data_IF_065340130068
#
_entry.id   IF_065340130068
#
_cell.length_a   1.000
_cell.length_b   1.000
_cell.length_c   1.000
_cell.angle_alpha   90.00
_cell.angle_beta   90.00
_cell.angle_gamma   90.00
#
_symmetry.space_group_name_H-M   'P 1'
#
loop_
_entity.id
_entity.type
_entity.pdbx_description
1 polymer ?
#
# COMPACT_ATOMS: atom_id res chain seq x y z
N UNK A 1 43.65 -39.69 -4.09
CA UNK A 1 43.72 -38.22 -3.78
C UNK A 1 43.57 -37.57 -5.58
N UNK A 2 42.18 -36.78 -5.43
CA UNK A 2 41.92 -36.61 -6.42
C UNK A 2 41.39 -35.46 -6.08
N UNK A 3 42.33 -34.01 -6.58
CA UNK A 3 42.63 -32.49 -5.91
C UNK A 3 40.87 -32.14 -6.10
N UNK A 4 40.65 -31.27 -5.19
CA UNK A 4 39.52 -30.57 -5.19
C UNK A 4 39.58 -29.35 -5.75
N UNK A 5 39.89 -28.80 -6.92
CA UNK A 5 39.14 -28.05 -7.62
C UNK A 5 37.87 -28.02 -8.40
N UNK A 6 36.86 -27.20 -7.29
CA UNK A 6 35.63 -26.73 -7.66
C UNK A 6 35.27 -26.93 -8.95
N UNK A 7 34.50 -27.67 -9.75
CA UNK A 7 33.67 -27.23 -11.02
C UNK A 7 32.09 -26.50 -10.91
N UNK A 8 32.63 -24.93 -10.28
CA UNK A 8 31.89 -24.45 -10.57
C UNK A 8 31.18 -24.39 -12.00
N UNK A 9 30.36 -25.00 -12.44
CA UNK A 9 29.56 -25.11 -13.48
C UNK A 9 27.93 -24.04 -13.75
N UNK A 10 28.50 -22.97 -14.40
CA UNK A 10 28.06 -21.79 -15.13
C UNK A 10 26.86 -22.02 -16.18
N UNK A 11 25.51 -21.74 -15.81
CA UNK A 11 24.79 -21.72 -17.08
C UNK A 11 24.94 -20.05 -17.38
N UNK A 12 24.91 -19.42 -19.05
CA UNK A 12 24.93 -18.23 -18.76
C UNK A 12 23.52 -18.59 -19.80
N UNK A 13 22.74 -17.53 -19.27
CA UNK A 13 21.31 -17.17 -19.73
C UNK A 13 21.64 -16.20 -20.77
N UNK A 14 21.58 -15.93 -21.69
CA UNK A 14 21.07 -14.53 -22.96
C UNK A 14 19.79 -14.07 -23.01
N UNK A 15 19.47 -12.88 -22.77
CA UNK A 15 18.04 -12.50 -22.80
C UNK A 15 18.31 -11.28 -23.84
N UNK A 16 17.24 -11.21 -24.96
CA UNK A 16 17.16 -9.95 -25.36
C UNK A 16 15.92 -9.24 -25.29
N UNK A 17 15.99 -7.77 -24.37
CA UNK A 17 14.78 -7.22 -24.06
C UNK A 17 14.96 -5.80 -24.68
N UNK A 18 13.96 -5.82 -25.12
CA UNK A 18 12.98 -4.67 -25.62
C UNK A 18 12.54 -3.32 -24.68
N UNK A 19 13.31 -2.02 -24.83
CA UNK A 19 12.76 -0.93 -24.07
C UNK A 19 11.49 -0.74 -24.65
N UNK A 20 10.20 -0.92 -24.19
CA UNK A 20 9.11 -0.72 -24.29
C UNK A 20 8.94 0.86 -24.76
N UNK A 21 9.65 2.01 -24.32
CA UNK A 21 9.45 3.67 -24.83
C UNK A 21 10.52 3.70 -25.65
N UNK A 22 11.80 3.63 -25.92
CA UNK A 22 12.61 3.97 -26.99
C UNK A 22 12.85 2.83 -28.13
N UNK A 23 12.05 1.47 -27.56
CA UNK A 23 12.54 0.71 -28.97
C UNK A 23 13.63 -0.43 -29.07
N UNK A 24 14.77 0.62 -28.02
CA UNK A 24 16.05 0.28 -28.47
C UNK A 24 16.22 -1.71 -28.37
N UNK A 25 16.89 -2.05 -28.38
CA UNK A 25 16.94 -3.59 -27.82
C UNK A 25 18.47 -3.99 -27.01
N UNK A 26 18.54 -3.75 -26.25
CA UNK A 26 19.41 -4.50 -24.87
C UNK A 26 20.17 -6.15 -24.94
N UNK A 27 21.09 -6.69 -24.81
CA UNK A 27 21.30 -8.09 -23.97
C UNK A 27 21.82 -7.86 -23.15
N UNK A 28 20.80 -8.78 -22.06
CA UNK A 28 21.35 -9.00 -21.17
C UNK A 28 21.99 -10.42 -20.92
N UNK A 29 23.07 -10.63 -19.70
CA UNK A 29 23.80 -11.95 -19.89
C UNK A 29 23.31 -12.25 -18.32
N UNK A 30 22.64 -13.24 -17.64
CA UNK A 30 22.86 -13.55 -16.82
C UNK A 30 23.68 -15.14 -16.32
N UNK A 31 24.49 -15.46 -15.41
CA UNK A 31 25.45 -16.22 -14.53
C UNK A 31 24.52 -17.15 -13.70
N UNK A 32 24.78 -18.05 -13.71
CA UNK A 32 23.60 -18.91 -12.91
C UNK A 32 24.82 -20.02 -12.61
N UNK A 33 25.34 -20.27 -11.15
CA UNK A 33 26.16 -20.92 -11.18
C UNK A 33 25.27 -22.28 -9.92
N UNK A 34 25.71 -23.52 -10.30
CA UNK A 34 25.26 -24.50 -10.14
C UNK A 34 26.12 -25.07 -9.01
N UNK A 35 25.41 -25.05 -7.55
CA UNK A 35 26.06 -26.09 -6.70
C UNK A 35 25.78 -28.04 -6.39
N UNK A 36 26.41 -28.67 -7.14
CA UNK A 36 25.91 -30.04 -7.06
C UNK A 36 26.70 -30.86 -5.56
N UNK A 37 25.71 -30.97 -4.60
CA UNK A 37 25.34 -32.04 -3.33
C UNK A 37 25.57 -33.22 -3.90
N UNK A 38 26.78 -33.70 -4.19
CA UNK A 38 26.87 -35.91 -3.91
C UNK A 38 26.72 -36.30 -3.08
N UNK A 39 25.73 -37.17 -3.14
CA UNK A 39 25.32 -38.52 -2.45
C UNK A 39 25.36 -39.13 -3.19
N UNK A 40 26.64 -40.16 -2.76
CA UNK A 40 26.25 -41.26 -3.44
C UNK A 40 26.98 -42.35 -2.73
N UNK A 41 26.22 -43.19 -3.06
CA UNK A 41 26.47 -44.96 -2.57
C UNK A 41 26.04 -45.49 -1.12
N UNK A 42 25.33 -45.76 -0.93
CA UNK A 42 25.08 -47.13 -0.16
C UNK A 42 23.64 -47.86 0.09
N UNK A 43 22.58 -47.36 -1.17
CA UNK A 43 20.85 -47.90 -1.05
C UNK A 43 20.99 -48.49 -2.32
N UNK A 44 20.34 -50.05 -2.12
CA UNK A 44 19.85 -50.93 -3.57
C UNK A 44 18.84 -50.08 -4.54
N UNK A 45 18.25 -51.08 -5.87
CA UNK A 45 17.74 -49.96 -6.71
C UNK A 45 16.46 -50.43 -6.58
N UNK A 46 15.69 -49.38 -5.47
CA UNK A 46 14.37 -48.90 -5.59
C UNK A 46 13.79 -47.60 -5.36
N UNK A 47 15.18 -46.77 -5.43
CA UNK A 47 14.68 -45.24 -5.35
C UNK A 47 14.68 -44.27 -6.93
N UNK A 48 14.59 -44.85 -8.17
CA UNK A 48 14.31 -44.71 -9.45
C UNK A 48 13.26 -44.49 -9.85
N UNK A 49 11.97 -44.20 -8.27
CA UNK A 49 10.81 -43.82 -8.72
C UNK A 49 10.56 -42.41 -7.73
N UNK A 50 11.59 -41.69 -6.94
CA UNK A 50 11.37 -40.49 -6.00
C UNK A 50 12.18 -39.42 -6.27
N UNK A 51 12.20 -39.28 -7.91
CA UNK A 51 12.91 -37.98 -8.32
C UNK A 51 12.41 -37.50 -9.62
N UNK A 52 10.95 -37.79 -9.76
CA UNK A 52 9.59 -37.12 -10.23
C UNK A 52 8.75 -36.37 -9.79
N UNK A 53 9.14 -36.00 -8.45
CA UNK A 53 7.88 -34.94 -8.31
C UNK A 53 9.34 -34.26 -6.92
N UNK A 54 9.09 -32.91 -6.90
CA UNK A 54 9.65 -31.94 -6.11
C UNK A 54 11.04 -31.83 -5.98
N UNK A 55 10.90 -30.43 -6.60
CA UNK A 55 11.77 -29.35 -5.68
C UNK A 55 13.00 -29.34 -6.11
N UNK A 56 13.43 -28.43 -7.06
CA UNK A 56 15.00 -27.69 -7.65
C UNK A 56 14.59 -26.21 -6.74
N UNK A 57 15.65 -26.42 -5.57
CA UNK A 57 16.10 -25.49 -4.64
C UNK A 57 16.78 -24.35 -5.82
N UNK A 58 15.83 -23.21 -6.24
CA UNK A 58 16.66 -22.21 -6.39
C UNK A 58 16.92 -21.52 -5.35
N UNK A 59 17.88 -20.92 -4.66
CA UNK A 59 18.43 -19.78 -3.89
C UNK A 59 19.74 -19.02 -4.58
N UNK A 60 19.21 -17.78 -4.38
CA UNK A 60 19.98 -16.20 -4.60
C UNK A 60 19.85 -15.65 -5.79
N UNK A 61 18.83 -15.27 -6.33
CA UNK A 61 18.93 -13.64 -7.23
C UNK A 61 19.25 -13.22 -6.58
N UNK A 62 20.44 -12.15 -6.27
CA UNK A 62 20.34 -10.99 -5.63
C UNK A 62 20.11 -10.02 -6.66
N UNK A 63 19.12 -9.06 -5.97
CA UNK A 63 17.61 -8.37 -6.72
C UNK A 63 17.67 -6.76 -6.77
N UNK A 64 19.29 -6.61 -6.75
CA UNK A 64 19.63 -5.20 -6.47
C UNK A 64 20.04 -4.81 -7.82
N UNK A 65 19.20 -4.74 -9.17
CA UNK A 65 19.44 -4.26 -9.90
C UNK A 65 18.51 -5.18 -11.13
N UNK A 66 17.91 -3.87 -11.87
CA UNK A 66 16.51 -4.12 -12.85
C UNK A 66 14.99 -4.47 -12.36
N UNK A 67 14.60 -2.92 -11.97
CA UNK A 67 13.29 -3.44 -12.07
C UNK A 67 12.37 -3.08 -13.64
N UNK A 68 12.72 -2.80 -14.72
CA UNK A 68 12.08 -2.88 -15.80
C UNK A 68 12.96 -3.13 -16.85
N UNK A 69 12.26 -4.53 -17.50
CA UNK A 69 12.67 -4.60 -18.83
C UNK A 69 11.34 -5.96 -19.24
N UNK A 70 11.11 -5.75 -20.22
CA UNK A 70 9.99 -6.83 -21.00
C UNK A 70 11.23 -7.69 -22.30
N UNK A 71 11.35 -9.43 -21.95
CA UNK A 71 12.15 -9.18 -22.69
C UNK A 71 11.24 -10.67 -23.83
N UNK A 72 11.52 -10.70 -25.46
CA UNK A 72 10.74 -10.87 -26.01
C UNK A 72 10.62 -12.75 -25.78
N UNK A 73 9.68 -13.63 -26.40
CA UNK A 73 9.16 -14.40 -25.86
C UNK A 73 9.95 -16.06 -26.55
N UNK A 74 11.53 -15.95 -26.45
CA UNK A 74 12.15 -16.64 -26.59
C UNK A 74 14.03 -16.23 -25.46
N UNK A 75 14.15 -17.86 -25.00
CA UNK A 75 15.20 -17.70 -23.84
C UNK A 75 15.89 -18.80 -25.06
N UNK A 76 17.16 -18.30 -25.30
CA UNK A 76 18.17 -19.15 -26.19
C UNK A 76 19.51 -19.73 -25.50
N UNK A 77 19.12 -20.67 -25.07
CA UNK A 77 20.49 -21.53 -23.82
C UNK A 77 21.83 -21.58 -25.22
N UNK A 78 23.48 -20.68 -24.93
CA UNK A 78 24.36 -21.00 -25.79
C UNK A 78 24.67 -22.42 -25.15
N UNK A 79 24.88 -23.27 -26.04
CA UNK A 79 25.90 -24.60 -25.93
C UNK A 79 27.14 -23.96 -25.58
N UNK A 80 27.53 -24.80 -24.52
CA UNK A 80 29.28 -24.86 -24.02
C UNK A 80 29.53 -26.56 -24.96
N UNK A 81 30.84 -26.39 -25.65
CA UNK A 81 31.24 -27.35 -26.49
C UNK A 81 31.48 -29.21 -26.10
N UNK A 82 30.64 -29.09 -25.13
CA UNK A 82 30.92 -30.43 -24.60
C UNK A 82 30.16 -31.39 -23.99
N UNK A 83 29.09 -31.32 -24.39
CA UNK A 83 27.34 -32.05 -23.94
C UNK A 83 27.16 -32.87 -25.56
N UNK A 84 27.66 -33.97 -25.75
CA UNK A 84 27.19 -34.76 -26.92
C UNK A 84 26.20 -35.94 -25.66
N UNK A 85 24.95 -35.78 -25.94
CA UNK A 85 24.14 -37.11 -25.61
C UNK A 85 22.40 -36.69 -24.37
N UNK A 86 22.09 -35.35 -24.88
CA UNK A 86 20.79 -35.83 -24.18
C UNK A 86 19.94 -35.00 -25.30
N UNK A 87 18.88 -35.70 -25.25
CA UNK A 87 17.91 -35.68 -26.65
C UNK A 87 17.06 -34.49 -25.87
N UNK A 88 16.70 -33.21 -27.30
CA UNK A 88 16.17 -31.91 -26.52
C UNK A 88 14.84 -32.61 -25.98
N UNK A 89 14.31 -31.83 -24.64
CA UNK A 89 13.50 -31.62 -23.97
C UNK A 89 13.02 -30.25 -24.11
N UNK A 90 12.24 -29.77 -25.14
CA UNK A 90 12.09 -28.51 -25.34
C UNK A 90 10.37 -28.66 -24.25
N UNK A 91 11.09 -27.95 -23.70
CA UNK A 91 10.33 -27.06 -22.44
C UNK A 91 10.32 -25.77 -23.10
N UNK A 92 8.94 -25.30 -23.16
CA UNK A 92 8.39 -24.33 -23.47
C UNK A 92 7.67 -23.14 -22.46
N UNK A 93 8.76 -23.10 -21.63
CA UNK A 93 8.40 -22.15 -20.71
C UNK A 93 7.72 -21.13 -20.90
N UNK A 94 6.56 -20.70 -20.48
CA UNK A 94 5.95 -19.72 -21.25
C UNK A 94 6.73 -18.02 -19.95
N UNK A 95 7.01 -17.06 -20.59
CA UNK A 95 7.63 -15.61 -19.80
C UNK A 95 6.44 -15.39 -19.82
N UNK A 96 6.47 -15.56 -18.10
CA UNK A 96 5.56 -14.70 -16.94
C UNK A 96 6.22 -13.33 -16.76
N UNK A 97 5.97 -12.24 -17.25
CA UNK A 97 5.65 -10.76 -16.67
C UNK A 97 4.75 -10.56 -15.14
N UNK A 98 6.35 -11.01 -14.07
CA UNK A 98 5.55 -10.81 -12.55
C UNK A 98 5.46 -9.58 -12.88
N UNK A 99 3.93 -8.88 -13.06
CA UNK A 99 3.80 -7.36 -12.79
C UNK A 99 3.40 -7.67 -11.41
N UNK A 100 4.37 -7.38 -10.41
CA UNK A 100 3.83 -7.15 -8.94
C UNK A 100 2.49 -6.21 -8.89
N UNK A 101 1.77 -6.71 -8.37
CA UNK A 101 -0.06 -5.84 -8.30
C UNK A 101 0.83 -4.91 -7.69
N UNK A 102 0.71 -3.77 -7.67
CA UNK A 102 1.05 -2.40 -6.89
C UNK A 102 -0.38 -2.27 -6.53
N UNK A 103 -0.96 -1.93 -5.05
CA UNK A 103 -1.75 -1.39 -4.38
C UNK A 103 -2.00 0.60 -4.49
N UNK A 104 -3.28 0.73 -4.66
CA UNK A 104 -3.29 2.26 -4.71
C UNK A 104 -3.50 3.14 -3.53
N UNK A 105 -2.51 3.94 -3.04
CA UNK A 105 -3.24 4.50 -2.02
C UNK A 105 -3.81 6.08 -2.03
N UNK A 106 -4.87 5.96 -1.30
CA UNK A 106 -6.10 6.37 -1.63
C UNK A 106 -6.02 7.74 -0.73
N UNK A 107 -6.30 7.42 1.02
CA UNK A 107 -6.69 8.58 1.36
C UNK A 107 -6.27 8.32 3.06
N UNK A 108 -6.36 8.75 3.68
CA UNK A 108 -6.35 9.09 5.15
C UNK A 108 -7.46 9.29 5.64
N UNK A 109 -8.09 8.62 7.04
CA UNK A 109 -9.35 9.33 7.70
C UNK A 109 -8.97 10.10 8.82
N UNK A 110 -9.33 10.92 8.48
CA UNK A 110 -9.32 11.93 10.20
C UNK A 110 -10.67 12.31 10.71
N UNK A 111 -10.81 12.41 11.86
CA UNK A 111 -12.10 12.53 12.68
C UNK A 111 -11.86 14.39 12.87
N UNK A 112 -13.06 14.71 12.90
CA UNK A 112 -13.15 16.29 13.27
C UNK A 112 -14.43 16.67 14.20
N UNK A 113 -14.28 17.87 14.79
CA UNK A 113 -15.30 18.01 16.15
C UNK A 113 -15.95 19.22 15.55
N UNK A 114 -15.56 20.15 15.21
CA UNK A 114 -16.15 21.28 14.04
C UNK A 114 -15.97 21.75 12.45
N UNK A 115 -16.98 21.11 11.42
CA UNK A 115 -16.84 21.67 10.34
C UNK A 115 -16.64 22.60 10.18
N UNK A 116 -16.77 23.60 10.79
CA UNK A 116 -16.38 25.36 10.38
C UNK A 116 -14.68 25.38 10.26
N UNK A 117 -14.26 25.00 11.55
CA UNK A 117 -12.80 25.18 11.38
C UNK A 117 -12.33 24.62 10.68
N UNK A 118 -12.77 23.07 10.45
CA UNK A 118 -11.90 22.27 9.52
C UNK A 118 -12.04 23.08 7.90
N UNK A 119 -13.69 23.26 7.57
CA UNK A 119 -13.45 24.06 6.49
C UNK A 119 -12.27 25.31 6.10
N UNK A 120 -11.97 26.20 7.11
CA UNK A 120 -11.21 27.33 6.97
C UNK A 120 -9.83 26.61 7.65
N UNK A 121 -9.34 25.80 7.78
CA UNK A 121 -7.71 25.19 7.69
C UNK A 121 -8.05 24.73 6.55
N UNK A 122 -8.32 23.24 6.04
CA UNK A 122 -8.20 22.83 4.56
C UNK A 122 -8.65 23.32 3.64
N UNK A 123 -9.56 24.02 3.25
CA UNK A 123 -9.94 24.86 2.01
C UNK A 123 -9.47 26.29 2.42
N UNK A 124 -9.59 27.26 3.20
CA UNK A 124 -8.96 28.72 3.22
C UNK A 124 -7.81 28.69 3.37
N UNK A 125 -6.95 28.09 4.57
CA UNK A 125 -5.29 28.07 4.54
C UNK A 125 -4.79 26.98 3.73
N UNK A 126 -5.01 25.91 2.99
CA UNK A 126 -4.26 24.91 2.24
C UNK A 126 -4.78 24.76 1.31
N UNK A 127 -5.52 25.39 0.63
CA UNK A 127 -6.06 25.50 -0.03
C UNK A 127 -6.74 24.38 -0.97
N UNK A 128 -6.88 23.29 -0.21
CA UNK A 128 -7.81 21.91 -0.91
C UNK A 128 -9.25 22.47 -1.39
N UNK A 129 -9.88 21.18 -2.09
CA UNK A 129 -11.18 21.08 -2.75
C UNK A 129 -12.02 19.88 -1.69
N UNK A 130 -12.88 20.65 -1.70
CA UNK A 130 -14.53 19.47 -1.20
C UNK A 130 -14.43 18.81 -2.59
N UNK A 131 -14.00 17.57 -2.18
CA UNK A 131 -14.71 16.94 -3.88
C UNK A 131 -15.76 16.11 -3.90
N UNK A 132 -16.63 16.01 -2.55
CA UNK A 132 -17.77 15.16 -2.62
C UNK A 132 -17.71 15.16 -1.22
N UNK A 133 -19.07 14.99 -0.76
CA UNK A 133 -19.68 15.27 0.72
C UNK A 133 -21.23 14.52 1.15
N UNK A 134 -21.29 13.43 1.93
CA UNK A 134 -22.18 12.44 2.16
C UNK A 134 -22.65 12.57 3.92
N UNK A 135 -23.79 12.55 3.59
CA UNK A 135 -24.31 12.64 4.85
C UNK A 135 -24.95 11.28 5.46
N UNK A 136 -25.02 10.42 6.58
CA UNK A 136 -25.52 9.12 7.13
C UNK A 136 -26.10 9.01 7.91
N UNK A 137 -27.53 8.80 7.85
CA UNK A 137 -28.56 8.44 8.92
C UNK A 137 -28.31 8.01 9.96
N UNK A 138 -27.13 6.61 10.07
CA UNK A 138 -26.93 5.46 10.67
C UNK A 138 -25.38 5.20 10.72
N UNK A 139 -25.21 4.82 11.63
CA UNK A 139 -23.56 4.10 11.72
C UNK A 139 -23.01 2.93 10.46
N UNK A 140 -21.56 2.79 10.35
CA UNK A 140 -21.63 2.34 9.38
C UNK A 140 -21.13 0.83 9.52
N UNK A 141 -21.48 0.18 8.87
CA UNK A 141 -21.40 -1.14 8.63
C UNK A 141 -20.21 -2.10 9.16
N UNK A 142 -18.69 -1.27 8.77
CA UNK A 142 -17.75 -0.84 8.66
C UNK A 142 -17.15 -0.32 9.62
N UNK A 143 -17.38 0.08 10.47
CA UNK A 143 -17.04 1.10 11.89
C UNK A 143 -15.89 2.39 11.17
N UNK A 144 -16.65 2.39 9.70
CA UNK A 144 -16.00 3.66 9.04
C UNK A 144 -16.02 5.05 9.98
N UNK A 145 -17.33 5.20 10.46
CA UNK A 145 -17.65 6.31 11.71
C UNK A 145 -16.60 6.06 13.09
N UNK A 146 -15.83 5.56 12.50
CA UNK A 146 -15.29 5.23 14.74
C UNK A 146 -16.34 3.72 15.48
N UNK A 147 -17.56 3.76 14.66
CA UNK A 147 -18.51 2.84 15.57
C UNK A 147 -19.24 3.82 16.16
N UNK A 148 -19.97 2.92 16.94
CA UNK A 148 -21.51 3.60 17.80
C UNK A 148 -22.52 3.55 16.81
N UNK A 149 -24.12 4.14 17.17
CA UNK A 149 -25.12 5.00 16.94
C UNK A 149 -24.97 6.41 16.78
N UNK A 150 -25.79 7.14 15.74
CA UNK A 150 -25.78 8.35 15.36
C UNK A 150 -25.54 8.84 14.03
N UNK A 151 -25.83 10.07 13.74
CA UNK A 151 -25.83 10.65 12.70
C UNK A 151 -24.11 11.08 12.26
N UNK A 152 -24.07 10.90 11.52
CA UNK A 152 -22.63 11.45 10.74
C UNK A 152 -22.77 11.79 9.57
N UNK A 153 -21.02 12.42 9.12
CA UNK A 153 -20.89 12.95 7.67
C UNK A 153 -19.56 12.41 7.59
N UNK A 154 -19.33 12.22 5.76
CA UNK A 154 -18.05 12.30 5.38
C UNK A 154 -17.67 13.14 4.39
N UNK A 155 -16.46 13.80 4.12
CA UNK A 155 -16.05 14.82 3.29
C UNK A 155 -15.14 14.60 2.91
N UNK A 156 -14.83 14.58 1.15
CA UNK A 156 -13.13 13.92 0.87
C UNK A 156 -12.89 15.42 0.42
N UNK A 157 -11.59 15.61 0.58
CA UNK A 157 -11.07 16.90 0.17
C UNK A 157 -9.29 16.88 -0.01
N UNK A 158 -9.29 17.45 -0.99
CA UNK A 158 -7.84 17.65 -1.52
C UNK A 158 -7.49 18.54 -2.59
N UNK A 159 -6.18 18.40 -2.92
CA UNK A 159 -5.53 18.86 -4.20
C UNK A 159 -6.32 18.39 -5.37
N UNK A 160 -6.91 17.05 -6.15
CA UNK A 160 -7.20 16.70 -6.87
C UNK A 160 -8.37 15.70 -6.90
N UNK A 161 -8.95 15.01 -7.76
CA UNK A 161 -9.59 13.83 -7.92
C UNK A 161 -9.04 12.73 -7.09
N UNK A 162 -9.61 11.69 -6.56
CA UNK A 162 -9.40 10.70 -6.24
C UNK A 162 -9.15 9.57 -6.59
N UNK A 163 -9.50 9.48 -7.87
CA UNK A 163 -9.05 8.85 -9.11
C UNK A 163 -7.07 8.87 -9.07
N UNK A 164 -6.22 9.51 -9.28
CA UNK A 164 -5.25 10.09 -8.69
C UNK A 164 -4.42 11.10 -7.87
N UNK A 165 -5.37 11.51 -6.84
CA UNK A 165 -4.53 11.95 -6.08
C UNK A 165 -5.03 10.95 -4.75
N UNK A 166 -3.53 11.42 -3.68
CA UNK A 166 -4.39 10.98 -1.92
C UNK A 166 -4.60 12.03 -1.56
N UNK A 167 -5.75 11.91 -0.95
CA UNK A 167 -6.68 12.74 -0.29
C UNK A 167 -6.96 12.59 1.21
N UNK A 168 -8.06 13.08 2.08
CA UNK A 168 -8.11 13.56 2.86
C UNK A 168 -9.43 12.75 3.15
N UNK A 169 -10.20 11.40 4.27
CA UNK A 169 -11.80 11.47 4.33
C UNK A 169 -11.70 11.80 5.93
N UNK A 170 -12.91 12.71 6.11
CA UNK A 170 -12.76 14.15 6.85
C UNK A 170 -14.22 13.32 7.78
N UNK A 171 -14.33 12.58 8.87
CA UNK A 171 -14.99 12.01 9.33
C UNK A 171 -15.55 12.83 10.79
N UNK A 172 -17.03 13.40 10.52
CA UNK A 172 -17.47 14.47 11.07
C UNK A 172 -19.61 13.63 12.47
N UNK A 173 -18.74 13.37 13.15
CA UNK A 173 -20.36 12.51 14.25
C UNK A 173 -20.96 13.40 15.06
N UNK A 174 -22.27 14.05 15.02
CA UNK A 174 -23.00 14.82 15.33
C UNK A 174 -22.63 15.56 17.42
N UNK A 175 -22.22 13.71 17.86
CA UNK A 175 -22.49 13.81 19.28
C UNK A 175 -20.97 13.80 19.34
N UNK A 176 -19.89 13.68 19.10
CA UNK A 176 -18.51 13.59 19.06
C UNK A 176 -18.02 15.08 19.45
N UNK A 177 -17.77 15.72 20.69
CA UNK A 177 -17.27 16.56 20.99
C UNK A 177 -15.95 17.46 20.85
N UNK A 178 -15.27 16.42 21.81
CA UNK A 178 -13.88 16.72 21.71
C UNK A 178 -13.07 15.25 21.25
N UNK A 179 -11.96 15.29 19.96
CA UNK A 179 -10.78 14.32 19.85
C UNK A 179 -9.77 14.49 19.97
N UNK A 180 -9.24 13.63 21.55
CA UNK A 180 -8.04 13.23 21.92
C UNK A 180 -7.12 13.05 20.74
N UNK A 181 -5.88 13.09 21.06
CA UNK A 181 -4.93 12.85 19.59
C UNK A 181 -3.87 11.39 21.22
N UNK A 182 -3.59 10.58 20.15
CA UNK A 182 -2.53 9.56 20.95
C UNK A 182 -1.13 9.78 20.35
N UNK A 183 -0.68 8.73 20.41
CA UNK A 183 0.74 8.86 19.58
C UNK A 183 1.10 8.17 18.90
N UNK A 184 -0.28 7.78 17.79
CA UNK A 184 0.12 6.47 16.90
C UNK A 184 0.04 7.45 15.70
N UNK A 185 -0.32 8.82 15.22
CA UNK A 185 -0.32 9.56 14.01
C UNK A 185 1.38 10.22 14.05
N UNK A 186 1.97 10.56 13.42
CA UNK A 186 3.29 11.19 13.11
C UNK A 186 3.37 12.71 12.80
N UNK A 187 2.21 12.21 11.63
CA UNK A 187 1.90 13.52 10.72
C UNK A 187 1.70 13.47 9.24
N UNK A 188 0.95 14.07 8.26
CA UNK A 188 1.05 14.46 6.81
C UNK A 188 2.43 14.98 6.44
N UNK A 189 3.18 14.88 5.35
CA UNK A 189 4.33 15.18 4.65
C UNK A 189 3.44 16.08 3.52
N UNK A 190 3.46 17.21 2.93
CA UNK A 190 3.18 17.91 1.89
C UNK A 190 3.99 18.48 1.19
N UNK A 191 4.65 17.93 -0.35
CA UNK A 191 5.47 18.76 -0.99
C UNK A 191 5.01 20.49 -1.80
N UNK A 192 5.39 20.98 -1.27
CA UNK A 192 5.37 22.67 -1.85
C UNK A 192 6.53 23.53 -2.23
N UNK A 193 6.38 23.92 -3.39
CA UNK A 193 7.21 25.21 -3.75
C UNK A 193 7.23 26.49 -2.95
N UNK A 194 6.76 26.80 -1.47
CA UNK A 194 6.71 27.76 -0.89
C UNK A 194 7.37 27.41 0.58
N UNK A 195 8.10 28.37 1.25
CA UNK A 195 8.57 28.49 2.75
C UNK A 195 7.37 28.38 3.42
N UNK A 196 7.08 27.07 4.00
CA UNK A 196 6.05 27.50 4.93
C UNK A 196 6.14 26.21 5.97
N UNK A 197 5.84 26.98 7.44
CA UNK A 197 6.61 26.41 8.70
C UNK A 197 5.27 24.98 9.05
N UNK A 198 5.50 23.90 9.43
CA UNK A 198 4.88 23.02 10.02
C UNK A 198 3.45 23.34 10.90
N UNK A 199 2.13 23.04 11.00
CA UNK A 199 0.93 23.29 11.47
C UNK A 199 0.57 22.04 12.41
N UNK A 200 -0.42 22.51 13.21
CA UNK A 200 -1.47 21.27 13.30
C UNK A 200 -3.02 21.67 12.61
N UNK A 201 -3.82 20.96 12.07
CA UNK A 201 -5.06 20.92 12.02
C UNK A 201 -6.30 21.14 13.47
N UNK A 202 -7.37 21.62 13.12
CA UNK A 202 -8.22 21.97 14.50
C UNK A 202 -8.12 21.05 15.31
N UNK A 203 -7.89 20.25 15.14
CA UNK A 203 -8.09 18.57 16.24
C UNK A 203 -6.72 18.35 16.45
N UNK A 204 -5.55 18.58 15.93
CA UNK A 204 -4.16 18.10 16.68
C UNK A 204 -3.36 17.49 15.40
N UNK A 205 -3.78 17.02 14.39
CA UNK A 205 -3.03 16.41 13.24
C UNK A 205 -2.00 17.07 12.66
N UNK A 206 -0.51 16.74 12.71
CA UNK A 206 -0.04 17.51 12.23
C UNK A 206 0.44 17.28 10.97
N UNK A 207 0.57 18.31 9.97
CA UNK A 207 1.16 18.88 8.64
C UNK A 207 2.63 19.22 8.54
N UNK A 208 3.75 18.62 7.94
CA UNK A 208 5.19 19.27 7.80
C UNK A 208 5.21 19.53 6.11
N UNK A 209 5.60 20.67 5.92
CA UNK A 209 5.70 21.02 4.60
C UNK A 209 6.98 21.14 4.02
N UNK A 210 7.61 20.13 2.96
CA UNK A 210 8.71 19.81 2.33
C UNK A 210 8.79 20.63 1.17
N UNK A 211 10.05 21.77 1.20
CA UNK A 211 9.69 22.42 -0.31
C UNK A 211 10.84 22.04 -0.77
N UNK A 212 10.00 22.16 -2.07
CA UNK A 212 10.58 21.30 -3.44
C UNK A 212 10.94 22.84 -4.76
N UNK A 213 11.38 22.59 -5.78
CA UNK A 213 11.78 23.35 -6.38
C UNK A 213 10.15 23.99 -7.38
N UNK A 214 9.17 22.91 -7.61
CA UNK A 214 8.01 22.68 -8.05
C UNK A 214 7.16 21.82 -7.60
N UNK A 215 6.11 22.27 -6.94
CA UNK A 215 4.71 21.33 -6.94
C UNK A 215 4.27 20.25 -7.30
N UNK A 216 4.36 19.10 -6.58
CA UNK A 216 4.23 17.88 -7.59
C UNK A 216 2.91 17.73 -8.10
N UNK A 217 2.57 17.27 -8.82
CA UNK A 217 0.64 16.81 -9.22
C UNK A 217 0.49 16.27 -8.06
N UNK A 218 0.65 15.05 -7.38
CA UNK A 218 0.36 14.43 -6.38
C UNK A 218 0.99 15.54 -4.96
N UNK A 219 0.43 16.52 -4.12
CA UNK A 219 1.90 17.20 -3.34
C UNK A 219 1.57 16.42 -2.16
N UNK A 220 0.67 15.36 -1.73
CA UNK A 220 0.55 14.70 -0.36
C UNK A 220 1.75 13.54 -0.44
N UNK A 221 2.99 13.80 -0.12
CA UNK A 221 4.27 13.07 0.04
C UNK A 221 4.42 12.04 0.88
N UNK A 222 3.73 11.87 2.23
CA UNK A 222 3.74 10.84 2.26
C UNK A 222 2.63 10.92 4.15
N UNK A 223 2.36 9.76 4.63
CA UNK A 223 1.63 9.47 6.04
C UNK A 223 2.69 8.98 6.62
N UNK A 224 2.72 9.55 8.26
CA UNK A 224 4.03 8.96 9.10
C UNK A 224 3.06 8.53 9.99
N UNK A 225 3.12 7.42 10.48
CA UNK A 225 3.04 6.54 11.92
C UNK A 225 3.89 6.10 12.76
N UNK A 226 3.46 6.04 13.72
CA UNK A 226 4.54 5.48 14.63
C UNK A 226 4.13 4.06 15.36
N UNK A 227 5.54 3.32 15.11
CA UNK A 227 5.12 2.36 15.51
C UNK A 227 6.01 1.85 16.69
N UNK A 228 5.99 0.75 17.38
CA UNK A 228 6.24 -0.02 18.72
C UNK A 228 7.67 -0.66 18.46
N UNK A 229 8.09 -1.27 17.12
CA UNK A 229 8.79 -2.79 16.91
C UNK A 229 8.82 -2.12 15.54
N UNK A 230 9.86 -1.78 15.03
CA UNK A 230 9.88 -1.64 13.58
C UNK A 230 9.95 -3.06 12.55
N UNK A 231 10.48 -3.60 13.04
CA UNK A 231 10.74 -5.47 12.61
C UNK A 231 9.66 -6.04 12.99
N UNK A 232 8.92 -5.97 13.40
CA UNK A 232 7.23 -6.52 13.17
C UNK A 232 6.73 -5.39 12.33
N UNK A 233 6.53 -4.21 12.25
CA UNK A 233 6.06 -3.55 11.46
C UNK A 233 6.91 -4.07 9.51
N UNK A 234 7.65 -4.03 9.46
CA UNK A 234 8.33 -4.48 8.24
C UNK A 234 8.31 -5.94 8.10
N UNK A 235 7.95 -6.40 8.69
CA UNK A 235 7.45 -8.11 8.58
C UNK A 235 6.15 -8.14 8.05
N UNK A 236 5.21 -7.31 8.73
CA UNK A 236 3.95 -7.37 8.52
C UNK A 236 3.94 -6.53 7.03
N UNK A 237 4.29 -5.60 7.05
CA UNK A 237 3.99 -4.85 5.54
C UNK A 237 4.92 -5.45 4.51
N UNK A 238 5.98 -5.97 4.66
CA UNK A 238 6.64 -6.66 3.73
C UNK A 238 6.35 -8.11 3.30
N UNK A 239 6.44 -8.87 4.01
CA UNK A 239 6.43 -10.19 3.91
C UNK A 239 4.45 -10.72 3.51
N UNK A 240 3.51 -10.16 4.76
CA UNK A 240 2.21 -10.48 4.49
C UNK A 240 1.46 -9.97 3.49
N UNK A 241 1.65 -8.44 3.38
CA UNK A 241 0.99 -7.83 2.63
C UNK A 241 2.13 -7.18 1.28
N UNK A 242 3.60 -8.02 1.42
CA UNK A 242 4.45 -6.95 0.28
C UNK A 242 4.33 -7.48 -1.15
N UNK A 243 3.09 -8.09 -1.26
CA UNK A 243 2.64 -8.20 -2.98
C UNK A 243 2.39 -7.10 -3.44
N UNK A 244 1.95 -5.98 -2.73
CA UNK A 244 1.33 -4.66 -2.75
C UNK A 244 2.29 -3.84 -3.12
N UNK A 245 2.89 -3.94 -2.02
CA UNK A 245 4.24 -3.28 -1.35
C UNK A 245 5.25 -2.98 -1.14
N UNK A 246 6.24 -1.78 -1.53
CA UNK A 246 7.72 -1.68 -1.11
C UNK A 246 8.24 -1.12 -0.43
N UNK A 247 9.15 -2.10 0.51
CA UNK A 247 9.24 -1.45 1.80
C UNK A 247 11.12 -0.98 1.66
N UNK A 248 11.59 0.10 2.38
CA UNK A 248 12.93 0.29 2.49
C UNK A 248 13.14 0.95 3.91
N UNK A 249 14.16 0.24 4.65
CA UNK A 249 14.59 0.90 5.71
C UNK A 249 15.70 1.80 6.02
N UNK A 250 15.77 2.51 6.61
CA UNK A 250 16.58 3.61 7.15
C UNK A 250 16.81 3.94 8.66
N UNK A 251 17.38 3.35 9.48
CA UNK A 251 17.72 3.67 10.47
C UNK A 251 16.34 3.07 11.24
N UNK A 252 15.77 4.41 11.90
CA UNK A 252 14.24 4.30 13.00
C UNK A 252 13.26 4.11 11.89
N UNK A 253 13.76 3.82 10.69
CA UNK A 253 11.99 4.62 9.46
C UNK A 253 12.29 3.41 8.60
N UNK A 254 11.57 3.11 8.35
CA UNK A 254 10.67 2.50 7.09
C UNK A 254 9.94 3.05 6.37
N UNK A 255 10.25 3.50 4.94
CA UNK A 255 8.96 4.02 4.15
C UNK A 255 8.45 2.72 2.97
N UNK A 256 7.43 3.14 2.70
CA UNK A 256 6.34 1.77 2.36
C UNK A 256 5.88 2.82 0.78
N UNK A 257 6.65 2.32 -0.26
CA UNK A 257 6.08 2.68 -1.31
C UNK A 257 5.10 2.09 -2.45
N UNK A 258 3.97 2.26 -2.88
CA UNK A 258 3.00 1.79 -3.77
C UNK A 258 2.87 2.01 -5.23
N UNK A 259 3.98 2.55 -5.63
CA UNK A 259 4.62 2.84 -7.02
C UNK A 259 4.89 4.43 -6.87
N UNK A 260 5.21 4.47 -8.33
CA UNK A 260 6.15 6.21 -8.90
C UNK A 260 4.69 7.05 -8.46
N UNK A 261 5.04 8.04 -7.73
CA UNK A 261 3.53 9.33 -7.43
C UNK A 261 2.93 9.43 -6.51
N UNK A 262 2.77 7.70 -5.81
CA UNK A 262 1.86 7.75 -5.05
C UNK A 262 2.33 8.24 -3.62
N UNK A 263 1.36 8.37 -2.91
CA UNK A 263 1.72 9.11 -1.24
C UNK A 263 2.30 7.58 -0.79
N UNK A 264 3.26 8.10 -0.16
CA UNK A 264 4.41 6.66 0.82
C UNK A 264 3.70 6.57 2.24
N UNK A 265 3.80 5.78 2.95
CA UNK A 265 3.55 5.40 4.04
C UNK A 265 4.57 5.11 5.05
N UNK A 266 5.25 6.11 5.62
CA UNK A 266 6.73 5.81 6.54
C UNK A 266 5.96 5.24 8.09
N UNK A 267 6.98 4.35 8.38
CA UNK A 267 6.50 3.97 10.02
C UNK A 267 7.87 4.16 10.79
N UNK A 268 8.09 5.02 11.85
CA UNK A 268 8.57 5.62 12.44
C UNK A 268 8.64 4.83 14.33
N UNK A 269 9.99 4.40 14.47
CA UNK A 269 10.26 3.97 15.64
C UNK A 269 9.89 4.57 16.69
N UNK A 270 9.23 4.09 17.50
CA UNK A 270 9.44 5.04 18.70
C UNK A 270 9.38 4.74 19.69
N UNK A 271 10.06 2.91 20.13
CA UNK A 271 9.96 2.68 21.81
C UNK A 271 9.18 2.37 22.34
N UNK A 272 7.79 2.79 22.40
CA UNK A 272 6.98 3.01 23.26
C UNK A 272 5.53 2.54 22.85
N UNK A 273 5.04 1.92 23.89
CA UNK A 273 3.01 1.65 23.32
C UNK A 273 2.70 2.62 22.73
N UNK A 274 1.72 1.87 21.81
CA UNK A 274 1.07 2.60 21.03
C UNK A 274 -0.03 3.24 21.75
N UNK A 275 -0.28 4.24 22.00
CA UNK A 275 -1.44 5.05 22.82
C UNK A 275 -2.42 5.46 21.87
N UNK A 276 -3.39 4.84 21.44
CA UNK A 276 -4.40 5.58 20.61
C UNK A 276 -5.70 5.85 21.82
N UNK A 277 -6.64 7.41 20.61
CA UNK A 277 -7.66 7.82 21.10
C UNK A 277 -8.70 8.33 20.44
N UNK A 278 -9.87 8.51 20.30
CA UNK A 278 -10.73 9.25 19.91
C UNK A 278 -10.37 9.22 18.36
N UNK A 279 -9.16 10.10 18.34
CA UNK A 279 -8.55 10.45 16.98
C UNK A 279 -8.13 9.55 16.13
N UNK A 280 -7.94 8.40 16.49
CA UNK A 280 -7.50 7.50 15.69
C UNK A 280 -7.81 7.72 14.31
N UNK A 281 -6.81 7.18 13.12
CA UNK A 281 -7.61 7.63 11.88
C UNK A 281 -7.85 5.60 11.24
N UNK A 282 -7.44 5.91 9.95
CA UNK A 282 -7.94 4.80 8.94
C UNK A 282 -7.13 5.22 7.34
N UNK A 283 -5.69 4.49 7.26
CA UNK A 283 -5.65 4.43 5.62
C UNK A 283 -6.03 3.57 5.26
N UNK A 284 -5.84 4.60 3.98
CA UNK A 284 -7.14 3.56 2.89
C UNK A 284 -6.10 2.87 1.47
N UNK A 285 -6.02 1.95 0.57
CA UNK A 285 -5.90 1.54 -0.12
C UNK A 285 -6.71 0.58 -1.70
N UNK A 286 -6.67 0.71 -2.75
CA UNK A 286 -7.06 -0.21 -3.42
C UNK A 286 -6.54 -0.71 -4.12
N UNK A 287 -6.90 -2.49 -4.69
CA UNK A 287 -6.45 -3.18 -5.19
C UNK A 287 -7.40 -3.46 -6.27
N UNK A 288 -7.33 -4.15 -7.25
CA UNK A 288 -8.56 -5.58 -7.85
C UNK A 288 -9.30 -6.32 -6.91
N UNK A 289 -10.89 -5.85 -6.79
CA UNK A 289 -11.91 -6.59 -6.43
C UNK A 289 -11.80 -8.09 -6.09
N UNK A 290 -11.19 -9.02 -7.28
CA UNK A 290 -10.44 -10.14 -7.36
C UNK A 290 -9.29 -10.42 -5.77
N UNK A 291 -8.73 -9.40 -5.70
CA UNK A 291 -7.58 -10.21 -4.68
C UNK A 291 -7.69 -9.31 -3.11
N UNK A 292 -9.39 -8.73 -2.57
CA UNK A 292 -9.82 -8.97 -1.26
C UNK A 292 -9.69 -10.21 -0.77
N UNK A 293 -10.60 -11.25 -0.83
CA UNK A 293 -10.52 -12.62 -0.59
C UNK A 293 -9.41 -13.03 -0.39
N UNK A 294 -8.34 -13.05 -1.39
CA UNK A 294 -7.38 -13.92 -1.16
C UNK A 294 -6.26 -12.73 -0.19
N UNK A 295 -6.38 -11.71 -0.05
CA UNK A 295 -5.71 -10.99 0.92
C UNK A 295 -6.34 -10.95 2.12
N UNK A 296 -7.53 -11.29 2.30
CA UNK A 296 -8.02 -11.44 3.73
C UNK A 296 -7.49 -12.81 4.53
N UNK A 297 -7.60 -14.08 3.27
CA UNK A 297 -7.60 -15.00 3.52
C UNK A 297 -5.85 -15.32 4.21
N UNK A 298 -4.61 -14.49 3.02
CA UNK A 298 -3.55 -14.44 3.95
C UNK A 298 -3.51 -13.68 4.95
N UNK A 299 -3.91 -12.92 5.56
CA UNK A 299 -3.55 -12.08 6.68
C UNK A 299 -4.21 -13.20 7.94
N UNK A 300 -5.50 -13.72 8.09
CA UNK A 300 -5.87 -14.84 8.35
C UNK A 300 -4.77 -15.60 8.62
N UNK A 301 -4.11 -16.15 7.87
CA UNK A 301 -3.18 -17.01 8.20
C UNK A 301 -1.85 -17.14 8.73
N UNK A 302 -1.82 -15.91 8.94
CA UNK A 302 -0.74 -14.86 9.98
C UNK A 302 -0.97 -14.77 10.82
N UNK A 303 -2.01 -14.04 11.02
CA UNK A 303 -2.74 -13.80 12.46
C UNK A 303 -4.22 -13.09 12.43
N UNK A 304 -5.35 -14.05 12.42
CA UNK A 304 -6.74 -14.01 12.14
C UNK A 304 -7.29 -13.05 13.14
N UNK A 305 -6.77 -12.37 14.44
CA UNK A 305 -7.64 -11.15 14.93
C UNK A 305 -6.85 -9.94 13.97
N UNK A 306 -6.06 -9.73 12.94
CA UNK A 306 -5.95 -8.94 12.23
C UNK A 306 -6.90 -8.50 10.87
N UNK A 307 -7.25 -9.55 10.84
CA UNK A 307 -9.19 -9.06 10.45
C UNK A 307 -10.03 -8.38 10.68
N UNK A 308 -10.24 -7.17 11.33
CA UNK A 308 -11.22 -6.38 12.06
C UNK A 308 -12.45 -6.59 11.24
N UNK A 309 -12.66 -6.47 9.88
CA UNK A 309 -13.62 -6.38 9.21
C UNK A 309 -13.46 -7.17 7.90
N UNK A 310 -14.27 -8.64 8.06
CA UNK A 310 -14.16 -9.34 6.77
C UNK A 310 -14.47 -8.97 5.53
N UNK A 311 -14.35 -9.35 4.28
CA UNK A 311 -14.92 -9.22 3.42
C UNK A 311 -16.28 -8.48 3.46
N UNK A 312 -16.85 -7.41 2.86
CA UNK A 312 -18.18 -7.13 2.90
C UNK A 312 -18.70 -5.76 1.82
N UNK A 313 -20.14 -5.98 2.13
CA UNK A 313 -19.99 -5.04 0.69
C UNK A 313 -20.56 -3.48 1.75
N UNK A 314 -20.36 -2.47 1.33
CA UNK A 314 -20.43 -1.22 1.78
C UNK A 314 -21.28 -0.14 0.89
N UNK A 315 -22.68 0.17 0.83
CA UNK A 315 -23.24 1.14 0.35
C UNK A 315 -23.60 2.78 0.80
N UNK A 316 -23.49 3.42 -0.07
CA UNK A 316 -23.42 4.52 -0.03
C UNK A 316 -24.86 5.47 -0.88
N UNK A 317 -25.75 5.75 -0.26
CA UNK A 317 -26.66 6.37 -0.87
C UNK A 317 -26.55 7.10 -1.96
N UNK A 318 -27.28 6.45 -2.83
CA UNK A 318 -27.81 7.09 -4.09
C UNK A 318 -25.96 7.11 -5.52
N UNK A 319 -24.56 6.14 -4.54
CA UNK A 319 -23.64 5.65 -5.13
C UNK A 319 -23.38 4.46 -5.47
N UNK A 320 -22.57 4.23 -6.22
CA UNK A 320 -22.09 2.24 -6.27
C UNK A 320 -21.23 1.97 -4.96
N UNK A 321 -21.66 0.83 -4.66
CA UNK A 321 -22.03 -0.07 -3.71
C UNK A 321 -20.11 -0.60 -4.04
N UNK A 322 -19.42 -0.58 -2.83
CA UNK A 322 -18.03 -0.83 -2.86
C UNK A 322 -17.75 -2.38 -1.68
N UNK A 323 -16.74 -2.93 -2.59
CA UNK A 323 -16.46 -4.00 -1.63
C UNK A 323 -15.09 -3.75 -0.88
N UNK A 324 -14.88 -3.84 0.46
CA UNK A 324 -13.64 -3.92 1.54
C UNK A 324 -13.66 -4.80 2.45
N UNK A 325 -12.42 -4.90 2.57
CA UNK A 325 -11.56 -5.51 4.10
C UNK A 325 -10.73 -4.86 4.65
N UNK A 326 -11.35 -4.84 6.33
CA UNK A 326 -10.52 -3.36 6.96
C UNK A 326 -9.59 -4.79 7.94
N UNK A 327 -8.16 -4.36 7.97
CA UNK A 327 -7.13 -5.16 8.42
C UNK A 327 -6.99 -3.76 9.74
N UNK A 328 -5.74 -4.96 10.58
CA UNK A 328 -5.04 -3.53 11.41
C UNK A 328 -3.53 -4.41 11.40
N UNK A 329 -2.69 -3.39 11.10
CA UNK A 329 -1.16 -3.90 11.40
C UNK A 329 -0.58 -4.16 12.62
N UNK A 330 0.90 -5.01 12.93
CA UNK A 330 1.27 -5.20 14.32
C UNK A 330 0.93 -4.54 15.63
N UNK A 331 1.01 -2.76 15.38
CA UNK A 331 0.51 -1.77 16.18
C UNK A 331 -0.82 -1.63 16.64
N UNK A 332 -1.57 -2.13 15.47
CA UNK A 332 -2.78 -1.74 15.19
C UNK A 332 -4.00 -0.51 14.95
N UNK A 333 -2.76 -0.20 13.71
CA UNK A 333 -3.19 0.79 12.99
C UNK A 333 -4.27 0.09 11.73
N UNK A 334 -5.27 1.01 11.29
CA UNK A 334 -6.32 0.26 11.09
C UNK A 334 -5.91 0.70 9.65
N UNK A 335 -6.06 -0.42 8.25
CA UNK A 335 -6.12 -0.29 7.19
C UNK A 335 -7.19 -1.17 6.09
N UNK A 336 -7.65 -0.34 5.50
CA UNK A 336 -8.81 -0.31 4.12
C UNK A 336 -8.08 -1.10 3.22
N UNK A 337 -8.64 -2.10 2.95
CA UNK A 337 -8.27 -2.31 1.42
C UNK A 337 -9.91 -2.62 0.48
N UNK A 338 -9.57 -1.72 -0.77
CA UNK A 338 -11.45 -1.69 -0.90
C UNK A 338 -10.79 -2.40 -2.56
N UNK A 339 -11.55 -2.68 -3.52
CA UNK A 339 -11.93 -2.97 -4.58
C UNK A 339 -12.08 -1.81 -5.88
N UNK A 340 -10.70 -1.74 -6.45
CA UNK A 340 -10.65 -0.65 -7.02
C UNK A 340 -11.37 0.10 -8.12
N UNK A 341 -11.94 -1.09 -8.67
CA UNK A 341 -12.73 -0.79 -9.93
C UNK A 341 -14.63 0.15 -9.50
N UNK A 342 -15.21 -0.22 -8.01
CA UNK A 342 -16.25 0.02 -8.08
C UNK A 342 -15.41 1.36 -7.11
N UNK A 343 -14.78 1.25 -6.58
CA UNK A 343 -14.49 2.59 -5.80
C UNK A 343 -14.13 3.67 -6.44
N UNK A 344 -13.59 3.53 -7.72
CA UNK A 344 -13.72 4.60 -8.69
C UNK A 344 -14.59 5.55 -9.06
N UNK A 345 -15.83 4.32 -9.59
CA UNK A 345 -17.21 5.16 -9.68
C UNK A 345 -17.76 5.72 -8.41
N UNK A 346 -17.35 5.41 -7.20
CA UNK A 346 -17.71 5.68 -5.97
C UNK A 346 -17.20 7.00 -5.78
N UNK A 347 -15.96 7.06 -6.06
CA UNK A 347 -15.13 8.46 -5.77
C UNK A 347 -15.06 9.60 -6.58
N UNK A 348 -16.14 9.43 -8.28
CA UNK A 348 -16.90 10.90 -8.84
C UNK A 348 -16.70 11.87 -7.52
N UNK A 349 -15.58 13.29 -8.18
CA UNK A 349 -16.17 14.16 -7.66
C UNK A 349 -17.53 15.10 -7.74
N UNK A 350 -18.40 15.79 -7.04
CA UNK A 350 -19.59 16.00 -7.18
C UNK A 350 -19.30 17.69 -7.47
N UNK A 351 -20.31 18.27 -8.13
CA UNK A 351 -20.06 19.71 -8.51
C UNK A 351 -20.61 20.35 -7.61
N UNK A 352 -21.18 20.24 -6.86
CA UNK A 352 -21.91 20.81 -5.21
C UNK A 352 -21.58 20.37 -4.19
N UNK A 353 -19.89 19.62 -4.25
CA UNK A 353 -19.82 19.06 -2.60
C UNK A 353 -19.74 20.34 -1.77
N UNK A 354 -18.81 21.52 -1.99
CA UNK A 354 -18.56 22.73 -1.54
C UNK A 354 -19.79 23.09 -0.91
N UNK A 355 -20.52 23.54 -1.74
CA UNK A 355 -22.05 24.19 -1.28
C UNK A 355 -23.25 23.01 -0.41
N UNK A 356 -22.77 21.64 -0.82
CA UNK A 356 -23.56 20.71 0.60
C UNK A 356 -23.22 20.41 1.67
N UNK A 357 -21.96 20.58 1.68
CA UNK A 357 -20.71 20.89 2.87
C UNK A 357 -21.03 22.88 3.58
N UNK A 358 -21.11 23.40 3.20
CA UNK A 358 -21.54 24.59 3.35
C UNK A 358 -22.76 24.74 3.65
N UNK A 359 -23.96 24.27 3.42
CA UNK A 359 -25.45 24.08 4.12
C UNK A 359 -25.01 23.28 4.91
N UNK A 360 -24.37 22.40 5.40
CA UNK A 360 -24.62 21.13 6.54
C UNK A 360 -23.73 22.16 7.65
N UNK A 361 -23.00 22.54 7.50
CA UNK A 361 -22.36 23.73 8.15
C UNK A 361 -23.29 24.51 9.16
N UNK A 362 -24.35 25.73 8.33
CA UNK A 362 -25.01 26.39 8.60
C UNK A 362 -26.05 25.64 9.20
N UNK A 363 -26.58 24.36 9.14
CA UNK A 363 -28.11 23.29 9.70
C UNK A 363 -27.11 23.29 11.01
N UNK A 364 -25.64 22.93 11.28
CA UNK A 364 -25.25 22.20 12.46
C UNK A 364 -24.53 23.74 13.80
N UNK A 365 -24.98 25.17 12.98
CA UNK A 365 -24.15 25.95 13.12
C UNK A 365 -24.54 26.51 15.03
N UNK A 366 -24.87 25.26 15.67
CA UNK A 366 -24.92 25.76 17.23
C UNK A 366 -23.56 25.05 18.41
N UNK A 367 -22.89 24.10 16.95
CA UNK A 367 -22.02 23.35 18.13
C UNK A 367 -20.82 23.67 17.91
N UNK A 368 -20.14 24.60 17.20
CA UNK A 368 -18.59 24.47 16.94
C UNK A 368 -18.08 25.86 18.38
N UNK A 369 -18.98 25.88 19.26
CA UNK A 369 -18.96 26.69 20.00
C UNK A 369 -18.93 25.75 21.52
N UNK A 370 -17.31 25.52 22.27
CA UNK A 370 -17.25 25.33 23.31
C UNK A 370 -15.73 25.21 23.32
N UNK A 371 -14.68 25.54 23.47
CA UNK A 371 -13.77 25.75 24.44
C UNK A 371 -13.52 27.18 24.65
N UNK A 372 -13.56 27.50 25.65
CA UNK A 372 -13.10 28.98 26.36
C UNK A 372 -12.01 28.08 27.23
#
# INVERSE_FOLDING_TARGET
MIDASDIAKFIEIVCFCKNPVTNGTTVLKIHVQLVALWLSRKFKPTFAKMVTTSSVVLWHITQDALPYYKCEDRVYFSRSEHFSHWKAAFLVLPYFKIVKMSARSLHYVFRTACRQKTYDFYVKKLGMKILRHEEYGEGCKAGCDGGGEGKWSKTMIGYGPEDDHFVFELTYKYDLKDIPQGNEFGGVVVKTDRDLESTTDPEGYKFIFEKVESAPKNPVGKVILHVEDLEKSIKFWGDVLGFFVNVTKAGERALISFGPDQTALELVAIHAPIKRNTASGRIAFSIPQSELKPLEAKVKEFDEKRVETPFTDLETPGKQTVSVVILTDPDGHEICFVGDENFRKLSQPESNADESLQKAIKEACGKCQKKE
#
